data_IF_207412905226
#
_entry.id   IF_207412905226
#
_cell.length_a   1.000
_cell.length_b   1.000
_cell.length_c   1.000
_cell.angle_alpha   90.00
_cell.angle_beta   90.00
_cell.angle_gamma   90.00
#
_symmetry.space_group_name_H-M   'P 1'
#
loop_
_entity.id
_entity.type
_entity.pdbx_description
1 polymer ?
#
# COMPACT_ATOMS: atom_id res chain seq x y z
N UNK A 1 8.34 11.01 14.62
CA UNK A 1 9.84 11.32 14.54
C UNK A 1 10.71 10.99 15.69
N UNK A 2 12.10 10.56 15.62
CA UNK A 2 13.21 10.94 16.29
C UNK A 2 13.17 12.09 17.31
N UNK A 3 12.67 13.15 16.58
CA UNK A 3 12.32 14.19 16.93
C UNK A 3 11.83 14.79 17.25
N UNK A 4 10.42 13.91 17.91
CA UNK A 4 8.87 14.35 18.21
C UNK A 4 8.20 15.14 17.41
N UNK A 5 8.86 15.36 16.08
CA UNK A 5 7.56 16.19 14.87
C UNK A 5 6.60 14.86 14.90
N UNK A 6 5.14 15.41 14.54
CA UNK A 6 4.02 14.53 14.30
C UNK A 6 3.72 15.31 13.10
N UNK A 7 3.43 14.28 12.12
CA UNK A 7 2.46 14.57 10.62
C UNK A 7 1.32 14.81 11.22
N UNK A 8 0.72 16.32 10.57
CA UNK A 8 -0.30 16.90 10.40
C UNK A 8 -1.29 16.23 10.31
N UNK A 9 -2.07 15.22 10.90
CA UNK A 9 -3.18 14.32 10.78
C UNK A 9 -4.35 14.53 9.63
N UNK A 10 -4.73 15.84 9.67
CA UNK A 10 -5.41 16.48 8.28
C UNK A 10 -4.43 16.88 6.85
N UNK A 11 -3.74 17.23 6.43
CA UNK A 11 -2.47 16.86 5.24
C UNK A 11 -2.45 15.95 5.23
N UNK A 12 -2.31 14.45 6.03
CA UNK A 12 -1.63 13.02 5.77
C UNK A 12 -3.23 12.54 5.36
N UNK A 13 -4.66 12.66 5.84
CA UNK A 13 -5.69 12.34 5.47
C UNK A 13 -6.06 12.75 3.81
N UNK A 14 -6.03 14.24 3.68
CA UNK A 14 -5.84 14.81 2.96
C UNK A 14 -5.10 14.43 1.62
N UNK A 15 -3.77 13.76 1.54
CA UNK A 15 -2.84 14.11 0.74
C UNK A 15 -3.36 12.15 0.37
N UNK A 16 -3.61 11.25 1.34
CA UNK A 16 -4.10 10.13 1.13
C UNK A 16 -5.33 9.88 0.10
N UNK A 17 -6.34 10.22 0.95
CA UNK A 17 -7.97 10.49 0.16
C UNK A 17 -7.57 11.04 -1.32
N UNK A 18 -6.52 12.22 -1.52
CA UNK A 18 -6.36 12.36 -2.85
C UNK A 18 -6.44 11.46 -3.48
N UNK A 19 -4.80 10.74 -3.14
CA UNK A 19 -3.98 9.82 -4.19
C UNK A 19 -4.92 8.63 -4.31
N UNK A 20 -5.57 8.30 -3.14
CA UNK A 20 -6.84 6.77 -3.16
C UNK A 20 -7.87 7.03 -4.03
N UNK A 21 -8.78 8.78 -4.11
CA UNK A 21 -9.50 8.61 -5.05
C UNK A 21 -8.99 8.53 -6.71
N UNK A 22 -8.05 9.76 -6.65
CA UNK A 22 -7.31 9.73 -8.10
C UNK A 22 -7.07 8.27 -8.69
N UNK A 23 -5.91 7.26 -7.98
CA UNK A 23 -5.93 6.04 -8.41
C UNK A 23 -7.41 5.27 -8.16
N UNK A 24 -8.01 5.23 -7.68
CA UNK A 24 -9.04 4.33 -8.00
C UNK A 24 -10.31 5.13 -8.81
N UNK A 25 -10.24 6.09 -9.62
CA UNK A 25 -10.63 6.74 -10.29
C UNK A 25 -9.92 5.73 -12.04
N UNK A 26 -8.30 6.45 -11.81
CA UNK A 26 -7.93 5.67 -12.75
C UNK A 26 -8.01 4.14 -13.09
N UNK A 27 -8.57 3.59 -12.00
CA UNK A 27 -8.72 2.12 -12.03
C UNK A 27 -9.96 2.00 -12.46
N UNK A 28 -10.93 2.36 -12.63
CA UNK A 28 -12.35 2.54 -12.64
C UNK A 28 -12.46 3.27 -14.29
N UNK A 29 -11.33 3.70 -14.63
CA UNK A 29 -11.40 4.33 -16.06
C UNK A 29 -9.99 3.45 -17.34
N UNK A 30 -9.47 3.12 -16.89
CA UNK A 30 -8.79 2.04 -17.30
C UNK A 30 -8.77 0.69 -17.18
N UNK A 31 -8.48 0.04 -16.06
CA UNK A 31 -8.89 -1.01 -15.37
C UNK A 31 -10.26 -1.63 -16.16
N UNK A 32 -10.95 -0.76 -15.78
CA UNK A 32 -12.69 -1.37 -16.36
C UNK A 32 -12.60 -2.93 -15.15
N UNK A 33 -12.40 -2.72 -14.04
CA UNK A 33 -12.30 -3.69 -12.58
C UNK A 33 -12.94 -2.89 -11.90
N UNK A 34 -13.91 -2.85 -11.25
CA UNK A 34 -14.74 -2.22 -10.01
C UNK A 34 -13.62 -2.52 -8.61
N UNK A 35 -12.70 -2.29 -8.58
CA UNK A 35 -11.66 -2.52 -7.20
C UNK A 35 -11.28 -1.14 -7.10
N UNK A 36 -12.05 -0.69 -5.81
CA UNK A 36 -11.60 0.35 -5.11
C UNK A 36 -10.61 -0.14 -4.45
N UNK A 37 -9.10 1.09 -5.01
CA UNK A 37 -7.52 1.04 -4.52
C UNK A 37 -7.71 1.99 -3.21
N UNK A 38 -7.79 1.67 -1.81
CA UNK A 38 -7.32 1.88 -0.87
C UNK A 38 -6.16 1.73 -0.28
N UNK A 39 -5.20 2.67 0.52
CA UNK A 39 -4.35 2.64 1.32
C UNK A 39 -4.22 1.41 1.87
N UNK A 40 -3.18 0.92 1.60
CA UNK A 40 -2.73 -0.39 2.20
C UNK A 40 -2.50 -0.12 3.84
N UNK A 41 -3.37 -0.33 4.46
CA UNK A 41 -3.49 -0.06 6.03
C UNK A 41 -2.24 -0.69 6.98
N UNK A 42 -2.21 -2.25 6.38
CA UNK A 42 -0.72 -2.93 7.05
C UNK A 42 0.16 -2.96 6.48
N UNK A 43 0.53 -2.12 5.40
CA UNK A 43 2.24 -1.35 4.93
C UNK A 43 2.35 -0.11 6.10
N UNK A 44 1.00 0.28 6.28
CA UNK A 44 1.03 1.77 6.88
C UNK A 44 1.25 1.27 7.93
N UNK A 45 0.82 0.39 8.96
CA UNK A 45 1.40 0.15 10.39
C UNK A 45 2.86 -0.43 10.94
N UNK A 46 3.82 -1.48 9.32
CA UNK A 46 4.82 -1.41 9.55
C UNK A 46 5.72 -0.35 9.42
N UNK A 47 5.54 0.56 8.60
CA UNK A 47 6.17 2.15 8.17
C UNK A 47 6.39 2.75 9.61
N UNK A 48 4.74 2.80 10.15
CA UNK A 48 4.45 3.54 11.45
C UNK A 48 5.30 2.80 12.90
N UNK A 49 5.18 1.94 13.00
CA UNK A 49 5.81 1.21 14.11
C UNK A 49 7.20 0.74 13.90
N UNK A 50 7.87 0.17 12.93
CA UNK A 50 9.18 -0.44 12.43
C UNK A 50 10.27 0.82 11.53
N UNK A 51 9.49 2.00 11.00
CA UNK A 51 10.74 2.70 10.69
C UNK A 51 10.69 4.02 10.92
N UNK A 52 9.32 4.73 11.83
CA UNK A 52 8.94 5.99 12.43
C UNK A 52 10.14 5.87 13.90
N UNK A 53 10.51 4.90 14.47
CA UNK A 53 11.31 4.78 15.61
C UNK A 53 13.03 5.26 15.12
N UNK A 54 13.21 4.69 13.99
CA UNK A 54 14.73 4.54 13.63
C UNK A 54 15.26 5.51 12.74
N UNK A 55 14.11 6.40 12.30
CA UNK A 55 14.43 7.19 10.71
C UNK A 55 13.10 8.44 10.87
N UNK A 56 13.99 9.52 10.44
CA UNK A 56 12.78 10.69 10.09
C UNK A 56 11.80 10.43 8.79
N UNK A 57 10.45 11.09 9.67
CA UNK A 57 9.56 11.20 8.59
C UNK A 57 9.61 11.05 6.96
N UNK A 58 10.39 12.23 6.63
CA UNK A 58 10.93 12.40 5.30
C UNK A 58 11.46 11.07 4.79
N UNK A 59 12.68 10.34 5.57
CA UNK A 59 13.43 9.15 4.66
C UNK A 59 12.05 7.80 4.94
N UNK A 60 11.31 8.11 5.36
CA UNK A 60 10.80 6.83 5.79
C UNK A 60 9.56 7.09 4.64
N UNK A 61 8.87 7.98 4.50
CA UNK A 61 8.13 8.35 3.42
C UNK A 61 8.48 7.88 1.97
N UNK A 62 10.24 8.44 1.65
CA UNK A 62 10.68 8.46 1.01
C UNK A 62 11.14 6.74 0.65
N UNK A 63 11.61 5.76 1.29
CA UNK A 63 11.39 4.33 1.83
C UNK A 63 10.14 3.96 0.93
N UNK A 64 9.27 4.22 1.35
CA UNK A 64 7.62 4.08 1.06
C UNK A 64 7.76 3.75 -0.22
N UNK A 65 8.04 5.19 -1.20
CA UNK A 65 7.69 5.48 -2.88
C UNK A 65 8.92 4.42 -2.99
N UNK A 66 9.75 4.31 -2.91
CA UNK A 66 10.73 3.27 -3.46
C UNK A 66 10.50 2.17 -3.38
N UNK A 67 9.80 1.10 -2.38
CA UNK A 67 8.81 0.26 -2.23
C UNK A 67 7.96 -0.03 -2.84
N UNK A 68 6.88 1.27 -2.98
CA UNK A 68 6.01 1.05 -4.11
C UNK A 68 6.35 1.30 -5.53
N UNK A 69 7.76 1.54 -5.57
CA UNK A 69 8.45 1.32 -7.47
C UNK A 69 8.77 -0.02 -7.60
N UNK A 70 9.87 -0.39 -6.49
CA UNK A 70 9.93 -1.79 -6.75
C UNK A 70 8.40 -2.93 -7.25
N UNK A 71 7.61 -2.73 -6.18
CA UNK A 71 6.58 -3.84 -6.78
C UNK A 71 5.66 -3.45 -7.48
N UNK A 72 5.72 -1.94 -7.88
CA UNK A 72 4.89 -1.64 -9.48
C UNK A 72 6.20 -2.43 -10.64
N UNK A 73 7.30 -2.28 -10.68
CA UNK A 73 8.32 -3.95 -11.39
C UNK A 73 7.82 -4.82 -11.38
N UNK A 74 7.93 -5.49 -9.72
CA UNK A 74 7.40 -6.65 -10.00
C UNK A 74 5.90 -7.30 -10.19
N UNK A 75 5.36 -6.07 -9.96
CA UNK A 75 3.49 -6.21 -10.42
C UNK A 75 3.47 -6.32 -12.64
N UNK A 76 4.70 -5.16 -13.04
CA UNK A 76 4.64 -4.99 -14.46
C UNK A 76 5.50 -6.60 -14.89
N UNK A 77 6.20 -6.98 -13.97
CA UNK A 77 7.05 -8.84 -14.64
C UNK A 77 6.01 -9.96 -14.55
N UNK A 78 4.49 -9.59 -14.18
CA UNK A 78 3.67 -10.55 -14.34
C UNK A 78 3.87 -11.05 -13.10
N UNK A 79 4.61 -11.26 -12.38
CA UNK A 79 4.92 -12.10 -11.40
C UNK A 79 3.45 -12.50 -10.30
N UNK A 80 2.85 -11.68 -9.92
CA UNK A 80 1.76 -11.77 -9.32
C UNK A 80 0.14 -12.66 -9.87
N UNK A 81 0.55 -13.02 -11.01
CA UNK A 81 -0.60 -13.72 -11.52
C UNK A 81 0.43 -15.65 -11.91
N UNK A 82 1.56 -15.47 -11.74
CA UNK A 82 2.22 -16.84 -11.38
C UNK A 82 1.82 -17.41 -10.24
N UNK A 83 2.23 -16.38 -9.37
CA UNK A 83 1.95 -16.86 -7.38
C UNK A 83 0.82 -16.81 -7.30
N UNK A 84 -0.22 -15.85 -7.95
CA UNK A 84 -1.57 -16.28 -7.85
C UNK A 84 -2.28 -17.74 -8.16
N UNK A 85 -1.78 -18.49 -9.47
CA UNK A 85 -1.83 -19.39 -10.04
C UNK A 85 -1.39 -20.75 -9.45
N UNK A 86 -0.11 -20.69 -8.67
CA UNK A 86 0.74 -21.54 -7.78
C UNK A 86 -0.08 -21.56 -6.34
N UNK A 87 -0.76 -21.18 -6.22
CA UNK A 87 -1.57 -20.62 -4.26
C UNK A 87 -2.66 -22.04 -4.59
N UNK A 88 -2.87 -22.93 -4.00
CA UNK A 88 -4.37 -23.94 -3.86
C UNK A 88 -4.66 -22.89 -3.45
N UNK A 89 -6.37 -23.35 -4.14
CA UNK A 89 -7.63 -22.15 -3.90
C UNK A 89 -8.16 -22.04 -2.04
N UNK A 90 -7.58 -23.09 -1.35
CA UNK A 90 -7.85 -22.85 -0.02
C UNK A 90 -6.79 -22.18 0.96
N UNK A 91 -6.03 -21.72 0.48
CA UNK A 91 -4.90 -20.95 0.92
C UNK A 91 -5.39 -19.49 0.37
N UNK A 92 -6.02 -19.57 -1.09
CA UNK A 92 -6.24 -18.28 -0.85
C UNK A 92 -7.64 -17.57 -0.05
N UNK A 93 -8.29 -18.07 -0.36
CA UNK A 93 -9.57 -18.03 1.09
C UNK A 93 -8.89 -17.40 1.91
N UNK A 94 -8.22 -18.31 2.81
CA UNK A 94 -7.28 -17.78 3.93
C UNK A 94 -6.79 -16.56 4.09
N UNK A 95 -6.09 -15.98 3.02
CA UNK A 95 -5.70 -14.97 2.77
C UNK A 95 -6.50 -13.94 2.59
N UNK A 96 -7.89 -14.10 2.35
CA UNK A 96 -8.67 -13.17 1.81
C UNK A 96 -9.45 -13.13 3.66
N UNK A 97 -9.86 -13.79 3.92
CA UNK A 97 -10.47 -13.79 5.35
C UNK A 97 -8.97 -13.22 6.58
N UNK A 98 -7.96 -13.81 6.32
CA UNK A 98 -6.70 -12.42 7.20
C UNK A 98 -6.82 -11.55 6.60
N UNK A 99 -6.76 -10.90 6.07
CA UNK A 99 -6.66 -9.68 5.48
C UNK A 99 -8.47 -8.88 5.84
N UNK A 100 -9.30 -9.70 6.22
CA UNK A 100 -10.78 -8.91 6.03
C UNK A 100 -10.70 -9.06 8.07
N UNK A 101 -10.03 -9.71 8.81
CA UNK A 101 -9.84 -9.91 10.28
C UNK A 101 -9.39 -8.34 11.10
#
# INVERSE_FOLDING_TARGET
DMYGHQLDNGQLVTATALTAAFTTLLMGVIGNVPIALAAGLGVNSVVALQLAPRMSWPDAMGMVVLAGFVVMLLVATGLRERVMNAVPYGLRKAISIGIGL
#
